data_IF_994050961768
#
_entry.id   IF_994050961768
#
_cell.length_a   1.000
_cell.length_b   1.000
_cell.length_c   1.000
_cell.angle_alpha   90.00
_cell.angle_beta   90.00
_cell.angle_gamma   90.00
#
_symmetry.space_group_name_H-M   'P 1'
#
loop_
_entity.id
_entity.type
_entity.pdbx_description
1 polymer ?
#
# COMPACT_ATOMS: atom_id res chain seq x y z
N UNK A 1 -0.91 -16.23 -13.53
CA UNK A 1 -0.38 -16.10 -12.10
C UNK A 1 0.65 -14.46 -12.85
N UNK A 2 0.31 -13.20 -11.77
CA UNK A 2 1.08 -11.93 -12.12
C UNK A 2 2.12 -12.55 -10.96
N UNK A 3 3.29 -12.47 -11.65
CA UNK A 3 5.00 -12.27 -10.85
C UNK A 3 4.34 -11.36 -9.89
N UNK A 4 5.43 -11.92 -8.56
CA UNK A 4 5.35 -11.04 -7.03
C UNK A 4 6.09 -10.00 -7.37
N UNK A 5 5.37 -8.87 -6.99
CA UNK A 5 6.38 -7.47 -6.77
C UNK A 5 6.44 -7.40 -5.59
N UNK A 6 7.13 -5.94 -5.79
CA UNK A 6 8.20 -5.74 -4.54
C UNK A 6 8.44 -4.85 -4.53
N UNK A 7 8.36 -3.65 -3.40
CA UNK A 7 8.64 -2.31 -3.31
C UNK A 7 10.21 -1.76 -3.54
N UNK A 8 10.70 -1.63 -3.98
CA UNK A 8 12.23 -0.96 -3.68
C UNK A 8 12.45 0.47 -3.00
N UNK A 9 13.44 0.86 -2.35
CA UNK A 9 13.84 1.83 -2.10
C UNK A 9 15.58 2.34 -2.96
N UNK A 10 15.53 3.36 -3.82
CA UNK A 10 16.43 3.07 -4.41
C UNK A 10 16.97 4.77 -4.46
N UNK A 11 18.32 4.89 -3.73
CA UNK A 11 19.32 5.90 -3.60
C UNK A 11 19.73 6.02 -5.41
N UNK A 12 19.21 7.38 -5.55
CA UNK A 12 19.33 8.50 -7.02
C UNK A 12 20.28 9.83 -6.79
N UNK A 13 20.84 9.49 -5.24
CA UNK A 13 21.40 10.82 -4.76
C UNK A 13 23.51 11.02 -5.69
N UNK A 14 23.40 9.78 -6.36
CA UNK A 14 23.97 10.41 -7.62
C UNK A 14 23.00 9.41 -8.98
N UNK A 15 22.47 10.17 -10.08
CA UNK A 15 21.74 10.15 -11.30
C UNK A 15 22.59 8.60 -12.17
N UNK A 16 23.80 9.03 -12.15
CA UNK A 16 24.41 8.48 -12.88
C UNK A 16 24.71 6.67 -12.42
N UNK A 17 24.66 6.78 -10.96
CA UNK A 17 24.99 5.37 -10.24
C UNK A 17 23.69 5.08 -9.29
N UNK A 18 22.11 4.70 -9.78
CA UNK A 18 20.94 4.55 -8.86
C UNK A 18 21.76 3.38 -8.36
N UNK A 19 21.58 3.20 -7.05
CA UNK A 19 21.61 2.01 -6.06
C UNK A 19 19.96 1.49 -5.64
N UNK A 20 20.09 -0.12 -5.19
CA UNK A 20 18.84 -0.15 -4.60
C UNK A 20 19.37 -0.36 -2.77
N UNK A 21 18.71 0.30 -2.16
CA UNK A 21 19.32 0.75 -0.61
C UNK A 21 18.62 -0.78 -0.19
N UNK A 22 17.17 -0.94 -0.21
CA UNK A 22 16.49 -2.29 0.61
C UNK A 22 15.07 -2.28 0.28
N UNK A 23 14.58 -3.16 0.43
CA UNK A 23 13.26 -3.50 -0.25
C UNK A 23 12.15 -3.40 1.04
N UNK A 24 11.01 -2.84 1.12
CA UNK A 24 10.04 -2.97 1.87
C UNK A 24 9.74 -4.60 2.11
N UNK A 25 8.98 -4.97 3.72
CA UNK A 25 8.78 -6.32 3.88
C UNK A 25 7.39 -6.48 3.18
N UNK A 26 7.29 -7.92 2.62
CA UNK A 26 6.22 -8.61 2.52
C UNK A 26 4.59 -8.14 3.26
N UNK A 27 3.75 -7.70 2.47
CA UNK A 27 2.55 -7.46 3.43
C UNK A 27 2.09 -9.33 4.03
N UNK A 28 2.49 -9.03 5.23
CA UNK A 28 1.62 -9.99 6.63
C UNK A 28 -0.11 -10.28 6.68
N UNK A 29 -0.80 -11.19 6.33
CA UNK A 29 -2.07 -11.20 6.84
C UNK A 29 -2.61 -10.90 7.98
N UNK A 30 -3.46 -10.52 8.53
CA UNK A 30 -3.27 -10.60 9.64
C UNK A 30 -3.91 -11.50 10.86
N UNK A 31 -3.30 -11.40 11.94
CA UNK A 31 -3.50 -12.65 12.91
C UNK A 31 -5.20 -13.57 12.91
N UNK A 32 -4.76 -15.09 12.53
CA UNK A 32 -6.46 -15.65 12.66
C UNK A 32 -6.59 -15.53 11.18
N UNK A 33 -6.07 -15.03 10.21
CA UNK A 33 -6.31 -15.11 8.55
C UNK A 33 -6.54 -16.52 8.47
N UNK A 34 -7.42 -17.30 7.41
CA UNK A 34 -7.27 -18.56 6.93
C UNK A 34 -6.52 -18.82 5.90
N UNK A 35 -5.89 -17.76 5.44
CA UNK A 35 -4.64 -18.00 4.72
C UNK A 35 -2.94 -17.62 4.89
N UNK A 36 -1.89 -18.06 4.35
CA UNK A 36 -0.78 -18.23 5.24
C UNK A 36 -0.17 -16.61 4.18
N UNK A 37 -0.44 -16.17 3.15
CA UNK A 37 0.07 -14.74 2.63
C UNK A 37 -1.35 -14.65 2.09
N UNK A 38 -0.84 -13.15 1.09
CA UNK A 38 -2.15 -12.96 0.32
C UNK A 38 -2.01 -13.37 -1.38
N UNK A 39 -0.72 -14.30 -1.54
CA UNK A 39 -0.98 -14.86 -2.91
C UNK A 39 -2.02 -16.23 -2.63
N UNK A 40 -2.10 -17.10 -1.83
CA UNK A 40 -2.61 -17.49 -1.54
C UNK A 40 -4.15 -17.23 -1.42
N UNK A 41 -4.85 -15.77 -0.50
CA UNK A 41 -5.78 -15.19 -0.69
C UNK A 41 -6.49 -15.01 -2.02
N UNK A 42 -5.85 -15.07 -3.31
CA UNK A 42 -6.51 -15.00 -4.58
C UNK A 42 -6.82 -13.30 -5.16
N UNK A 43 -6.85 -13.55 -6.27
CA UNK A 43 -7.18 -11.92 -6.84
C UNK A 43 -6.10 -11.25 -7.20
N UNK A 44 -5.94 -10.17 -7.51
CA UNK A 44 -4.46 -9.79 -7.82
C UNK A 44 -3.42 -9.13 -6.17
N UNK A 45 -2.05 -9.98 -6.41
CA UNK A 45 -1.40 -9.01 -4.75
C UNK A 45 -0.56 -8.43 -5.61
N UNK A 46 0.19 -7.44 -4.74
CA UNK A 46 1.40 -6.53 -5.34
C UNK A 46 1.08 -5.35 -4.73
N UNK A 47 2.39 -4.28 -5.23
CA UNK A 47 2.21 -3.13 -4.85
C UNK A 47 1.25 -2.03 -5.97
N UNK A 48 0.90 -1.23 -6.11
CA UNK A 48 -0.08 -0.74 -7.31
C UNK A 48 0.55 1.33 -6.96
N UNK A 49 -0.38 2.09 -6.06
CA UNK A 49 0.02 3.07 -6.22
C UNK A 49 0.46 3.89 -4.80
N UNK A 50 1.23 4.98 -5.05
CA UNK A 50 1.57 4.95 -3.37
C UNK A 50 1.10 6.82 -3.42
N UNK A 51 0.94 7.05 -2.44
CA UNK A 51 0.82 8.64 -1.75
C UNK A 51 2.36 9.42 -2.19
N UNK A 52 1.86 10.30 -3.05
CA UNK A 52 3.60 11.45 -3.50
C UNK A 52 2.93 12.63 -3.43
N UNK A 53 3.15 13.14 -2.09
CA UNK A 53 2.77 14.89 -1.27
C UNK A 53 3.45 15.77 -2.99
N UNK A 54 4.32 16.05 -3.80
CA UNK A 54 4.55 16.25 -5.45
C UNK A 54 4.76 18.06 -4.52
N UNK A 55 5.11 18.33 -3.45
CA UNK A 55 5.39 19.41 -2.99
C UNK A 55 3.63 20.50 -3.00
N UNK A 56 3.14 19.73 -2.90
CA UNK A 56 1.64 20.48 -2.50
C UNK A 56 1.14 20.34 -1.39
N UNK A 57 0.90 22.15 -0.42
CA UNK A 57 0.48 22.42 0.76
C UNK A 57 -0.88 21.24 1.04
N UNK A 58 -1.26 20.90 0.48
CA UNK A 58 -2.51 20.71 0.81
C UNK A 58 -2.35 19.08 0.77
N UNK A 59 -0.95 18.00 0.89
CA UNK A 59 -0.32 17.16 0.93
C UNK A 59 0.12 16.95 2.07
N UNK A 60 0.49 15.59 2.83
CA UNK A 60 1.24 15.32 4.08
C UNK A 60 2.56 15.36 3.46
N UNK A 61 3.63 15.57 3.72
CA UNK A 61 4.81 16.52 3.28
C UNK A 61 5.92 15.42 4.44
N UNK A 62 5.95 13.92 4.63
CA UNK A 62 6.20 13.57 4.97
C UNK A 62 7.56 12.40 4.58
N UNK A 63 8.74 12.37 4.16
CA UNK A 63 9.75 11.82 3.60
C UNK A 63 10.30 10.32 4.33
N UNK A 64 9.53 10.33 5.69
CA UNK A 64 10.12 8.86 6.60
C UNK A 64 8.94 8.30 5.84
N UNK A 65 7.91 8.37 5.65
CA UNK A 65 6.42 7.30 5.84
C UNK A 65 6.38 7.07 4.03
N UNK A 66 6.31 5.80 4.12
CA UNK A 66 5.71 5.67 2.43
C UNK A 66 4.26 4.69 2.60
N UNK A 67 2.70 5.52 1.68
CA UNK A 67 1.91 5.13 1.88
C UNK A 67 1.69 3.93 0.65
N UNK A 68 1.17 3.00 0.76
CA UNK A 68 1.26 2.25 -0.33
C UNK A 68 -0.23 1.17 -0.15
N UNK A 69 -0.63 1.55 -1.48
CA UNK A 69 -1.28 0.61 -2.26
C UNK A 69 -1.03 -0.82 -2.54
N UNK A 70 -1.50 -1.80 -2.33
CA UNK A 70 -1.35 -3.29 -2.40
C UNK A 70 -2.34 -3.84 -2.97
N UNK A 71 -2.98 -3.80 -3.67
CA UNK A 71 -4.24 -4.42 -4.00
C UNK A 71 -5.31 -5.52 -3.21
N UNK A 72 -5.18 -6.69 -2.95
CA UNK A 72 -5.69 -7.76 -1.87
C UNK A 72 -5.40 -7.43 -0.47
N UNK A 73 -4.30 -7.07 -0.38
CA UNK A 73 -3.57 -6.81 0.89
C UNK A 73 -3.49 -5.48 1.42
N UNK A 74 -4.72 -4.55 0.67
CA UNK A 74 -4.84 -3.09 1.17
C UNK A 74 -3.83 -2.16 1.41
N UNK A 75 -4.19 -1.24 1.95
CA UNK A 75 -3.09 -0.14 2.71
C UNK A 75 -2.02 -0.81 3.35
N UNK A 76 -1.08 -0.26 3.11
CA UNK A 76 0.69 -0.39 3.95
C UNK A 76 1.11 0.75 4.30
N UNK A 77 1.28 0.63 5.47
CA UNK A 77 2.27 2.03 6.05
C UNK A 77 3.85 1.68 6.43
N UNK A 78 4.96 1.76 5.67
CA UNK A 78 6.13 1.47 5.76
C UNK A 78 6.78 3.06 6.45
N UNK A 79 7.55 2.29 7.52
CA UNK A 79 8.83 3.81 7.95
C UNK A 79 9.73 3.76 7.48
N UNK A 80 10.67 4.51 6.66
CA UNK A 80 11.58 4.37 5.95
C UNK A 80 12.92 5.47 7.02
N UNK A 81 12.34 5.90 7.93
CA UNK A 81 13.24 6.89 8.50
C UNK A 81 15.04 5.95 8.61
N UNK A 82 14.59 4.89 9.08
CA UNK A 82 15.99 4.02 8.31
C UNK A 82 16.04 3.44 7.24
N UNK A 83 16.92 4.08 6.09
CA UNK A 83 16.51 3.16 5.25
C UNK A 83 16.72 2.25 4.21
N UNK A 84 17.74 1.51 5.14
CA UNK A 84 18.25 0.22 4.97
C UNK A 84 17.57 -0.88 6.25
N UNK A 85 16.48 -0.23 7.05
CA UNK A 85 15.39 -1.25 8.15
C UNK A 85 14.07 -0.83 7.70
N UNK A 86 13.99 -0.78 6.73
CA UNK A 86 11.81 -0.48 6.48
C UNK A 86 11.17 -0.96 7.02
N UNK A 87 10.08 -0.75 8.11
CA UNK A 87 9.76 -1.61 8.56
C UNK A 87 7.88 -1.06 8.54
N UNK A 88 6.93 -2.01 8.11
CA UNK A 88 5.73 -2.21 8.08
C UNK A 88 4.97 -1.64 9.54
N UNK A 89 4.66 -0.24 9.90
CA UNK A 89 3.80 0.26 11.04
C UNK A 89 2.21 0.32 11.00
N UNK A 90 1.98 -0.23 10.36
CA UNK A 90 0.52 0.12 9.68
C UNK A 90 0.07 -0.27 8.77
N UNK A 91 -1.31 -1.23 8.56
CA UNK A 91 -2.01 -1.46 7.57
C UNK A 91 -3.57 -1.19 7.74
N UNK A 92 -4.22 -1.20 6.41
CA UNK A 92 -5.76 -1.29 6.17
C UNK A 92 -6.24 -2.37 5.22
N UNK A 93 -6.88 -3.43 5.45
CA UNK A 93 -7.24 -3.98 4.42
C UNK A 93 -8.44 -4.29 4.74
N UNK A 94 -9.55 -3.57 3.63
CA UNK A 94 -10.75 -3.59 3.03
C UNK A 94 -11.30 -5.14 3.44
N UNK A 95 -12.71 -4.93 3.89
CA UNK A 95 -13.39 -6.64 3.91
C UNK A 95 -13.65 -7.15 2.16
N UNK A 96 -13.91 -8.48 2.25
CA UNK A 96 -14.41 -9.08 1.35
C UNK A 96 -15.15 -8.22 1.09
N UNK A 97 -16.12 -7.87 -0.47
CA UNK A 97 -17.33 -7.27 -0.86
C UNK A 97 -17.99 -8.67 -0.77
N UNK A 98 -19.74 -8.33 -0.19
CA UNK A 98 -20.51 -8.94 -0.23
C UNK A 98 -21.32 -9.12 -2.00
N UNK A 99 -21.16 -7.79 -2.26
CA UNK A 99 -21.86 -7.20 -3.63
C UNK A 99 -20.72 -6.85 -4.49
N UNK A 100 -21.08 -7.62 -5.77
CA UNK A 100 -19.89 -6.83 -7.09
C UNK A 100 -20.29 -6.05 -7.74
N UNK A 101 -19.52 -4.37 -7.56
CA UNK A 101 -19.90 -3.49 -8.22
C UNK A 101 -18.86 -2.84 -8.97
N UNK A 102 -19.19 -3.33 -10.85
CA UNK A 102 -18.45 -2.91 -11.79
C UNK A 102 -17.63 -4.63 -12.02
N UNK A 103 -17.07 -4.70 -13.09
CA UNK A 103 -16.24 -5.56 -13.74
C UNK A 103 -15.30 -6.16 -13.49
N UNK A 104 -14.26 -5.59 -12.51
CA UNK A 104 -13.14 -6.32 -11.75
C UNK A 104 -13.04 -5.44 -10.52
N UNK A 105 -12.72 -6.19 -9.31
CA UNK A 105 -11.90 -7.40 -10.07
C UNK A 105 -13.02 -8.60 -9.96
N UNK A 106 -12.44 -9.73 -10.81
CA UNK A 106 -13.47 -10.92 -11.33
C UNK A 106 -13.27 -11.88 -10.22
N UNK A 107 -12.30 -11.93 -8.91
CA UNK A 107 -12.46 -12.50 -7.61
C UNK A 107 -12.56 -11.83 -6.91
N UNK A 108 -13.98 -11.74 -6.41
CA UNK A 108 -14.28 -11.39 -4.74
C UNK A 108 -13.38 -11.21 -3.64
N UNK A 109 -12.39 -10.19 -4.34
CA UNK A 109 -11.22 -10.04 -3.14
C UNK A 109 -11.65 -8.01 -3.00
N UNK A 110 -10.83 -7.24 -1.90
CA UNK A 110 -10.41 -6.57 -2.07
C UNK A 110 -9.46 -6.13 -3.13
N UNK A 111 -9.51 -4.94 -3.76
CA UNK A 111 -8.42 -4.52 -4.08
C UNK A 111 -7.97 -2.62 -4.65
N UNK A 112 -7.76 -2.03 -3.42
CA UNK A 112 -7.04 -0.48 -3.15
C UNK A 112 -5.96 -0.54 -3.83
N UNK A 113 -6.49 0.71 -5.21
CA UNK A 113 -6.16 1.03 -5.99
C UNK A 113 -5.14 2.70 -5.86
N UNK A 114 -5.56 3.20 -5.35
CA UNK A 114 -4.96 4.72 -5.00
C UNK A 114 -5.23 5.28 -3.43
N UNK A 115 -3.99 5.93 -2.88
CA UNK A 115 -3.65 6.42 -1.45
C UNK A 115 -3.79 7.80 -1.85
N UNK A 116 -4.12 8.84 -1.25
CA UNK A 116 -3.56 10.12 -0.56
C UNK A 116 -3.72 10.26 0.02
N UNK A 117 -2.50 10.96 1.36
CA UNK A 117 -2.69 11.88 2.19
C UNK A 117 -2.88 12.87 2.46
N UNK A 118 -3.75 13.61 3.12
CA UNK A 118 -3.88 15.35 3.21
C UNK A 118 -2.84 16.13 4.47
N UNK A 119 -3.07 16.73 4.38
CA UNK A 119 -2.40 17.87 5.14
C UNK A 119 -2.55 17.78 6.49
N UNK A 120 -3.89 16.93 6.89
CA UNK A 120 -3.90 16.84 8.06
C UNK A 120 -4.17 15.71 8.73
N UNK A 121 -3.44 14.62 7.79
CA UNK A 121 -3.41 13.47 8.12
C UNK A 121 -4.46 12.76 7.72
N UNK A 122 -5.57 12.67 7.06
CA UNK A 122 -6.28 11.95 6.70
C UNK A 122 -5.80 11.37 5.33
N UNK A 123 -6.22 9.98 5.48
CA UNK A 123 -5.45 8.77 4.48
C UNK A 123 -6.68 8.42 3.41
N UNK A 124 -7.21 8.75 2.73
CA UNK A 124 -7.79 8.34 1.38
C UNK A 124 -7.32 7.25 0.59
N UNK A 125 -8.38 5.81 0.83
CA UNK A 125 -7.99 5.03 -0.01
C UNK A 125 -9.04 4.29 -0.80
N UNK A 126 -8.76 4.63 -2.00
CA UNK A 126 -10.02 3.63 -3.35
C UNK A 126 -9.94 2.47 -2.98
N UNK A 127 -10.82 1.52 -3.12
CA UNK A 127 -10.72 -0.07 -3.42
C UNK A 127 -12.15 0.06 -4.75
N UNK A 128 -12.04 -1.05 -5.74
CA UNK A 128 -12.63 -0.96 -7.00
C UNK A 128 -14.14 -1.41 -6.84
N UNK A 129 -14.08 -2.06 -5.61
CA UNK A 129 -15.91 -2.55 -5.36
C UNK A 129 -16.70 -1.48 -3.82
N UNK A 130 -15.57 -1.07 -3.02
CA UNK A 130 -16.23 -0.28 -1.99
C UNK A 130 -15.83 1.32 -2.36
N UNK A 131 -15.20 1.70 -3.30
CA UNK A 131 -15.37 3.31 -3.56
C UNK A 131 -14.23 3.63 -2.92
N UNK A 132 -14.25 4.88 -1.68
CA UNK A 132 -13.25 5.87 -0.51
C UNK A 132 -13.14 5.40 0.74
N UNK A 133 -12.41 4.97 1.34
CA UNK A 133 -12.59 4.80 2.50
C UNK A 133 -11.56 6.27 3.31
N UNK A 134 -11.74 6.74 4.39
CA UNK A 134 -11.14 7.75 4.70
C UNK A 134 -10.58 7.19 6.15
N UNK A 135 -9.52 7.02 6.42
CA UNK A 135 -8.59 6.41 7.89
C UNK A 135 -7.61 7.54 8.26
N UNK A 136 -7.20 7.44 9.52
CA UNK A 136 -6.30 7.98 10.23
C UNK A 136 -4.72 7.06 10.31
N UNK A 137 -4.02 7.52 10.61
CA UNK A 137 -3.19 6.45 10.92
C UNK A 137 -2.84 7.27 12.18
N UNK A 138 -3.11 6.16 13.47
CA UNK A 138 -2.96 6.44 15.33
C UNK A 138 -1.61 5.92 15.00
N UNK A 139 -0.26 6.96 15.88
CA UNK A 139 0.29 6.46 16.08
C UNK A 139 1.21 6.79 17.48
#
# INVERSE_FOLDING_TARGET
DEPLGFVGLIDISNEAEPRLVSTMPLPAPPPGAPFKNFCEFGGRFGPHNQHQAQNQTALMQNDNLIYMTYFNAGLRIFDISDERLPVEVGYFVPPVPETRRGGLPKTMAPQSEDVLVDARGCIYVSDKNHGVYILRHEV
#
